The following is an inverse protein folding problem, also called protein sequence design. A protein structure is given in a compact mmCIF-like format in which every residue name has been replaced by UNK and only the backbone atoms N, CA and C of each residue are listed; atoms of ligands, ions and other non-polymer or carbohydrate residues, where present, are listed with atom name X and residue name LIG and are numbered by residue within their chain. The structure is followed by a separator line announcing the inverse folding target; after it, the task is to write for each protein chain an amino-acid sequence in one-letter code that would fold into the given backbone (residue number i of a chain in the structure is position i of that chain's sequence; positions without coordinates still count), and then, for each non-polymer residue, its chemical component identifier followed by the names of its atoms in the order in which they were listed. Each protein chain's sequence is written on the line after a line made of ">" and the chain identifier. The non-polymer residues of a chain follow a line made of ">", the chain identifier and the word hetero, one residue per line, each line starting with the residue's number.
data_IF_219621888944
#
_entry.id   IF_219621888944
#
_cell.length_a   1.000
_cell.length_b   1.000
_cell.length_c   1.000
_cell.angle_alpha   90.00
_cell.angle_beta   90.00
_cell.angle_gamma   90.00
#
_symmetry.space_group_name_H-M   'P 1'
#
loop_
_entity.id
_entity.type
_entity.pdbx_description
1 polymer ?
#
# COMPACT_ATOMS: atom_id res chain seq x y z
N UNK A 1 -23.07 -5.20 -0.30
CA UNK A 1 -21.16 -5.31 -0.44
C UNK A 1 -20.87 -4.95 0.73
N UNK A 2 -19.86 -5.27 1.40
CA UNK A 2 -19.17 -4.98 2.53
C UNK A 2 -17.59 -4.66 2.54
N UNK A 3 -17.43 -4.61 3.68
CA UNK A 3 -15.63 -4.17 4.13
C UNK A 3 -14.79 -5.50 3.80
N UNK A 4 -13.83 -5.36 3.47
CA UNK A 4 -12.96 -7.06 2.86
C UNK A 4 -12.28 -7.04 4.70
N UNK A 5 -12.07 -8.12 5.17
CA UNK A 5 -11.76 -8.38 6.38
C UNK A 5 -10.45 -9.30 6.30
N UNK A 6 -10.59 -9.50 4.58
CA UNK A 6 -9.52 -10.81 4.12
C UNK A 6 -9.37 -10.78 2.99
N UNK A 7 -8.29 -11.21 1.96
CA UNK A 7 -7.84 -11.35 0.81
C UNK A 7 -7.67 -12.81 -0.03
N UNK A 8 -8.93 -13.30 -0.39
CA UNK A 8 -8.25 -14.42 -1.52
C UNK A 8 -7.29 -14.16 -2.53
N UNK A 9 -6.58 -15.12 -3.08
CA UNK A 9 -5.75 -14.72 -4.28
C UNK A 9 -6.46 -13.73 -5.40
N UNK A 10 -7.60 -13.94 -5.91
CA UNK A 10 -8.21 -13.81 -6.77
C UNK A 10 -8.64 -12.13 -6.65
N UNK A 11 -8.96 -11.82 -5.13
CA UNK A 11 -9.15 -10.18 -4.55
C UNK A 11 -8.03 -9.44 -4.48
N UNK A 12 -6.90 -10.31 -4.67
CA UNK A 12 -5.23 -9.20 -4.71
C UNK A 12 -5.36 -9.39 -5.96
N UNK A 13 -5.46 -10.22 -6.97
CA UNK A 13 -5.54 -9.92 -8.36
C UNK A 13 -6.13 -8.66 -8.63
N UNK A 14 -7.19 -8.52 -8.55
CA UNK A 14 -8.39 -7.66 -8.74
C UNK A 14 -7.68 -6.43 -7.77
N UNK A 15 -6.63 -6.03 -6.68
CA UNK A 15 -6.32 -4.98 -6.33
C UNK A 15 -5.16 -4.33 -6.96
N UNK A 16 -4.43 -5.19 -7.23
CA UNK A 16 -3.06 -5.03 -8.61
C UNK A 16 -3.56 -4.25 -9.25
N UNK A 17 -4.61 -5.26 -10.31
CA UNK A 17 -5.69 -4.33 -11.50
C UNK A 17 -5.96 -2.97 -11.33
N UNK A 18 -6.51 -2.90 -9.99
CA UNK A 18 -7.27 -1.49 -9.66
C UNK A 18 -6.25 -0.52 -9.66
N UNK A 19 -4.83 -0.91 -9.16
CA UNK A 19 -3.95 0.50 -8.88
C UNK A 19 -3.00 0.29 -10.25
N UNK A 20 -3.14 -0.75 -10.83
CA UNK A 20 -2.33 -0.64 -12.47
C UNK A 20 -3.13 0.60 -13.10
N UNK A 21 -4.61 0.32 -13.41
CA UNK A 21 -5.89 0.95 -13.96
C UNK A 21 -5.13 2.58 -13.50
N UNK A 22 -5.22 2.53 -12.08
CA UNK A 22 -5.39 3.80 -12.02
C UNK A 22 -3.89 4.86 -12.38
N UNK A 23 -2.80 3.84 -12.26
CA UNK A 23 -1.42 3.89 -12.68
C UNK A 23 -1.03 4.38 -14.11
N UNK A 24 -2.05 4.45 -15.12
CA UNK A 24 -2.26 4.09 -16.46
C UNK A 24 -3.03 5.57 -16.96
N UNK A 25 -4.43 5.92 -15.75
CA UNK A 25 -5.07 6.98 -15.76
C UNK A 25 -4.20 8.04 -15.57
N UNK A 26 -3.18 7.80 -15.02
CA UNK A 26 -2.15 9.14 -14.57
C UNK A 26 -2.69 9.52 -12.80
N UNK A 27 -3.54 8.68 -12.62
CA UNK A 27 -4.08 9.14 -10.71
C UNK A 27 -3.37 8.59 -9.70
N UNK A 28 -2.92 9.21 -8.66
CA UNK A 28 -2.75 8.62 -7.78
C UNK A 28 -3.61 8.54 -6.43
N UNK A 29 -3.79 7.66 -5.76
CA UNK A 29 -5.52 7.90 -4.89
C UNK A 29 -4.44 7.85 -4.06
N UNK A 30 -3.89 7.99 -3.00
CA UNK A 30 -3.09 7.93 -2.04
C UNK A 30 -3.48 7.32 -0.60
N UNK A 31 -4.94 7.35 -0.28
CA UNK A 31 -5.97 6.29 0.70
C UNK A 31 -6.74 5.22 0.77
N UNK A 32 -5.63 4.08 -0.50
CA UNK A 32 -5.83 2.91 -0.45
C UNK A 32 -5.31 1.74 0.86
N UNK A 33 -6.35 1.66 1.48
CA UNK A 33 -6.64 0.35 2.71
C UNK A 33 -7.82 0.29 2.57
N UNK A 34 -8.26 -1.15 3.48
CA UNK A 34 -9.08 -2.29 3.48
C UNK A 34 -10.40 -1.58 3.26
N UNK A 35 -10.90 -0.42 4.26
CA UNK A 35 -12.04 0.41 4.28
C UNK A 35 -12.06 0.87 3.10
N UNK A 36 -11.30 1.33 2.20
CA UNK A 36 -11.85 1.69 1.10
C UNK A 36 -11.65 0.77 -0.12
N UNK A 37 -11.73 -0.37 0.55
CA UNK A 37 -11.99 -1.68 -0.23
C UNK A 37 -13.28 -2.28 -0.40
N UNK A 38 -14.21 -2.38 -1.28
CA UNK A 38 -15.34 -2.71 -0.93
C UNK A 38 -15.49 -4.05 -1.62
N UNK A 39 -16.30 -5.09 -1.20
CA UNK A 39 -16.27 -6.44 -1.91
C UNK A 39 -17.99 -6.76 -2.40
N UNK A 40 -18.07 -7.54 -3.63
CA UNK A 40 -19.56 -7.30 -4.05
C UNK A 40 -19.10 -9.08 -4.23
N UNK A 41 -20.20 -9.58 -3.21
CA UNK A 41 -20.46 -11.05 -2.99
C UNK A 41 -21.10 -11.62 -4.24
N UNK A 42 -21.93 -10.71 -5.11
CA UNK A 42 -22.49 -10.92 -6.23
C UNK A 42 -21.94 -11.53 -7.32
N UNK A 43 -20.65 -10.73 -7.34
CA UNK A 43 -19.89 -10.28 -8.92
C UNK A 43 -18.47 -10.90 -8.47
N UNK A 44 -18.22 -11.19 -7.15
CA UNK A 44 -17.02 -12.14 -6.58
C UNK A 44 -16.19 -10.36 -6.76
N UNK A 45 -16.47 -9.20 -6.82
CA UNK A 45 -15.65 -8.13 -7.18
C UNK A 45 -15.11 -6.98 -6.16
N UNK A 46 -14.02 -6.87 -6.33
CA UNK A 46 -13.69 -5.41 -5.01
C UNK A 46 -14.15 -4.35 -6.08
N UNK A 47 -14.31 -3.50 -5.50
CA UNK A 47 -14.16 -2.00 -5.86
C UNK A 47 -13.37 -1.19 -4.88
N UNK A 48 -12.70 -0.31 -5.60
CA UNK A 48 -12.38 0.76 -5.30
C UNK A 48 -13.35 2.08 -4.92
N UNK A 49 -12.88 2.65 -3.45
CA UNK A 49 -13.69 3.54 -3.27
C UNK A 49 -13.01 5.03 -2.60
N UNK A 50 -14.11 6.03 -1.90
CA UNK A 50 -12.95 7.35 -1.85
C UNK A 50 -12.07 7.77 -2.91
N UNK A 51 -12.29 8.20 -3.39
CA UNK A 51 -10.99 9.18 -4.13
C UNK A 51 -11.04 10.74 -3.31
N UNK A 52 -11.40 10.72 -2.30
CA UNK A 52 -11.42 12.06 -1.49
C UNK A 52 -9.70 12.35 -1.34
N UNK A 53 -9.05 11.88 -1.40
CA UNK A 53 -7.42 11.82 -1.46
C UNK A 53 -6.95 12.35 -2.74
N UNK A 54 -7.26 11.96 -4.02
CA UNK A 54 -7.16 11.60 -5.15
C UNK A 54 -6.59 12.82 -5.80
N UNK A 55 -4.96 12.32 -6.66
CA UNK A 55 -4.31 13.46 -7.54
C UNK A 55 -4.44 13.03 -8.59
N UNK A 56 -3.99 13.64 -9.93
CA UNK A 56 -3.63 13.41 -11.12
C UNK A 56 -2.14 14.08 -11.45
N UNK A 57 -1.20 12.87 -11.93
CA UNK A 57 -0.02 13.22 -11.52
C UNK A 57 0.42 13.90 -12.45
N UNK A 58 -0.36 14.55 -13.99
CA UNK A 58 0.06 15.13 -15.11
C UNK A 58 -0.21 16.42 -14.84
N UNK A 59 -1.40 16.56 -13.94
CA UNK A 59 -1.90 18.19 -13.82
C UNK A 59 -1.46 18.93 -12.87
N UNK A 60 -1.11 17.91 -11.53
CA UNK A 60 -1.06 18.62 -10.49
C UNK A 60 0.94 18.29 -10.07
N UNK A 61 1.91 17.95 -11.43
CA UNK A 61 3.34 17.95 -11.17
C UNK A 61 3.49 19.68 -11.43
N UNK A 62 3.05 20.82 -12.15
CA UNK A 62 3.27 21.65 -12.36
C UNK A 62 3.35 22.71 -11.09
N UNK A 63 2.78 21.89 -9.88
CA UNK A 63 2.91 22.54 -8.71
C UNK A 63 4.14 22.42 -7.92
N UNK A 64 4.80 21.33 -7.30
CA UNK A 64 5.81 21.25 -6.78
C UNK A 64 5.12 19.97 -5.74
N UNK A 65 6.00 19.82 -4.56
CA UNK A 65 5.53 18.71 -3.45
C UNK A 65 3.92 18.82 -3.08
N UNK A 66 2.94 18.00 -2.75
CA UNK A 66 1.75 18.18 -2.65
C UNK A 66 1.55 17.90 -1.18
N UNK A 67 0.88 18.37 -0.61
CA UNK A 67 0.15 18.29 1.07
C UNK A 67 0.11 16.61 1.31
N UNK A 68 0.54 16.23 2.54
CA UNK A 68 0.56 14.38 3.05
C UNK A 68 -1.11 14.51 3.60
N UNK A 69 -1.37 13.87 2.41
CA UNK A 69 -2.92 13.47 3.40
C UNK A 69 -2.98 11.92 2.95
N UNK A 70 -4.22 11.71 3.92
CA UNK A 70 -4.65 9.81 3.86
C UNK A 70 -4.07 9.14 4.98
N UNK A 71 -4.23 8.16 5.17
CA UNK A 71 -3.95 7.13 6.08
C UNK A 71 -2.48 6.29 5.91
N UNK A 72 -1.56 6.52 6.61
CA UNK A 72 0.07 6.19 6.57
C UNK A 72 0.16 4.67 6.54
N UNK A 73 -0.60 3.57 7.46
CA UNK A 73 -0.58 2.62 7.78
C UNK A 73 0.06 1.48 6.97
N UNK A 74 -0.48 1.31 5.43
CA UNK A 74 -0.42 1.03 4.28
C UNK A 74 0.83 1.34 3.46
N UNK A 75 1.25 2.73 3.73
CA UNK A 75 2.42 3.26 2.84
C UNK A 75 3.66 2.75 2.77
N UNK A 76 4.21 2.90 1.90
CA UNK A 76 5.72 2.27 1.51
C UNK A 76 6.46 2.99 2.32
N UNK A 77 7.81 2.40 2.51
CA UNK A 77 9.12 2.91 3.53
C UNK A 77 9.25 3.88 3.26
N UNK A 78 9.48 4.69 1.88
CA UNK A 78 10.13 6.14 1.84
C UNK A 78 9.44 7.14 2.20
N UNK A 79 7.81 6.92 2.30
CA UNK A 79 7.12 7.77 2.52
C UNK A 79 6.62 7.84 4.11
N UNK A 80 6.89 6.71 5.13
CA UNK A 80 6.78 6.33 5.96
C UNK A 80 7.90 7.06 6.46
N UNK A 81 8.99 6.84 6.18
CA UNK A 81 10.07 7.37 6.56
C UNK A 81 10.80 8.84 6.48
N UNK A 82 9.52 9.52 5.19
CA UNK A 82 9.59 11.10 5.00
C UNK A 82 8.29 11.65 6.20
N UNK A 83 7.45 10.82 6.72
CA UNK A 83 6.94 11.18 7.76
C UNK A 83 7.07 11.14 8.66
N UNK A 84 8.00 10.28 8.96
CA UNK A 84 8.62 10.49 10.38
C UNK A 84 9.62 11.88 10.92
N UNK A 85 10.26 12.12 9.59
CA UNK A 85 10.86 13.13 10.03
C UNK A 85 10.20 14.67 10.20
N UNK A 86 8.72 14.28 9.34
CA UNK A 86 8.11 15.77 9.50
C UNK A 86 8.00 15.83 11.33
N UNK A 87 7.53 15.04 11.67
CA UNK A 87 7.31 15.04 13.46
C UNK A 87 8.41 15.54 14.11
N UNK A 88 9.16 15.12 13.38
CA UNK A 88 10.62 16.31 13.76
C UNK A 88 10.58 17.48 13.92
N UNK A 89 9.95 17.95 13.30
CA UNK A 89 9.83 19.74 12.37
C UNK A 89 11.15 19.86 11.53
N UNK A 90 11.41 18.96 10.86
CA UNK A 90 12.96 19.10 9.99
C UNK A 90 12.21 19.39 8.34
N UNK A 91 10.86 19.21 8.14
CA UNK A 91 10.34 19.33 6.80
C UNK A 91 9.02 19.71 6.94
N UNK A 92 8.71 20.66 5.41
CA UNK A 92 7.32 21.19 5.25
C UNK A 92 6.38 19.99 4.20
N UNK A 93 5.39 19.77 5.29
CA UNK A 93 4.43 19.04 5.01
C UNK A 93 4.00 18.59 3.51
N UNK A 94 4.87 18.62 2.44
CA UNK A 94 4.68 18.66 1.28
C UNK A 94 5.70 17.06 0.72
N UNK A 95 4.76 16.25 -0.37
CA UNK A 95 5.68 15.13 -0.44
C UNK A 95 5.79 15.45 -2.05
N UNK A 96 6.92 14.54 -2.61
CA UNK A 96 6.56 14.10 -4.39
C UNK A 96 6.19 12.73 -4.25
N UNK A 97 5.07 12.05 -4.44
CA UNK A 97 4.27 11.05 -4.42
C UNK A 97 5.23 10.52 -5.69
N UNK A 98 5.71 8.86 -5.39
CA UNK A 98 6.16 8.54 -6.89
C UNK A 98 4.79 7.29 -7.68
N UNK A 99 4.60 7.52 -8.71
CA UNK A 99 3.33 6.75 -9.49
C UNK A 99 3.46 5.57 -8.95
N UNK A 100 4.30 5.04 -8.28
CA UNK A 100 4.02 3.74 -7.39
C UNK A 100 3.64 3.52 -6.06
N UNK A 101 3.28 4.85 -5.69
CA UNK A 101 2.91 4.63 -4.34
C UNK A 101 1.53 4.35 -3.70
N UNK A 102 0.57 4.04 -4.25
CA UNK A 102 -0.28 3.15 -4.45
C UNK A 102 -0.61 1.39 -4.61
N UNK A 103 0.55 1.06 -5.16
CA UNK A 103 0.78 0.07 -5.46
C UNK A 103 1.76 -0.84 -4.57
N UNK A 104 3.01 0.14 -3.69
CA UNK A 104 2.87 -0.19 -2.48
C UNK A 104 1.93 -0.45 -1.34
N UNK A 105 0.95 0.41 -1.44
CA UNK A 105 -0.14 0.67 -0.45
C UNK A 105 -0.22 -1.37 -0.81
N UNK A 106 -0.86 -1.11 -2.23
CA UNK A 106 -1.68 -2.78 -1.89
C UNK A 106 -0.87 -3.58 -1.78
N UNK A 107 0.54 -3.51 -2.60
CA UNK A 107 1.51 -4.74 -1.72
C UNK A 107 1.18 -5.29 0.01
N UNK A 108 1.48 -4.12 0.72
CA UNK A 108 1.51 -3.74 2.02
C UNK A 108 0.21 -4.79 2.61
N UNK A 109 -0.77 -4.30 2.19
CA UNK A 109 -2.54 -4.69 1.85
C UNK A 109 -2.53 -5.96 2.05
N UNK A 110 -1.68 -6.78 0.63
CA UNK A 110 -2.22 -8.01 0.51
C UNK A 110 -1.27 -8.90 1.70
N UNK A 111 0.16 -8.42 1.93
CA UNK A 111 0.62 -8.89 2.92
C UNK A 111 0.21 -8.95 4.47
N UNK A 112 -0.15 -7.97 4.39
CA UNK A 112 -0.82 -8.32 5.97
C UNK A 112 -2.28 -8.78 6.18
N UNK A 113 -2.68 -8.96 5.18
CA UNK A 113 -4.19 -9.91 5.11
C UNK A 113 -4.09 -11.24 4.77
N UNK A 114 -2.62 -11.98 4.10
CA UNK A 114 -2.51 -13.07 4.07
C UNK A 114 -1.27 -13.79 5.26
N UNK A 115 -0.69 -12.41 6.09
CA UNK A 115 -0.27 -12.73 7.21
C UNK A 115 -1.09 -12.27 8.71
N UNK A 116 -1.23 -13.23 9.29
CA UNK A 116 -2.02 -13.11 10.47
C UNK A 116 -0.71 -12.34 11.74
N UNK A 117 0.32 -12.75 11.78
CA UNK A 117 1.33 -11.91 12.72
C UNK A 117 1.30 -10.12 12.36
N UNK A 118 1.25 -10.01 11.58
CA UNK A 118 1.13 -8.45 10.57
C UNK A 118 0.04 -7.85 10.78
N UNK A 119 -1.01 -8.64 10.42
CA UNK A 119 -2.25 -7.82 10.93
C UNK A 119 -2.43 -7.62 12.04
N UNK A 120 -1.98 -8.36 13.34
CA UNK A 120 -1.94 -8.43 14.50
C UNK A 120 -1.27 -7.39 15.24
N UNK A 121 -0.40 -7.59 14.75
CA UNK A 121 0.39 -6.31 14.93
C UNK A 121 0.38 -4.66 14.30
N UNK A 122 -0.30 -4.59 13.21
CA UNK A 122 -0.88 -3.33 12.56
C UNK A 122 -2.21 -3.35 13.51
N UNK A 123 -3.32 -4.33 13.90
CA UNK A 123 -4.22 -4.02 14.82
C UNK A 123 -3.90 -3.27 16.11
N UNK A 124 -2.29 -3.95 17.14
CA UNK A 124 -2.09 -3.40 18.08
C UNK A 124 -1.72 -2.29 18.11
N UNK A 125 -1.04 -1.48 16.88
CA UNK A 125 -0.60 -0.45 16.38
C UNK A 125 -1.99 0.96 16.54
N UNK A 126 -2.93 0.26 15.67
CA UNK A 126 -4.32 1.17 15.23
C UNK A 126 -4.64 1.46 16.87
N UNK A 127 -4.65 0.56 17.83
CA UNK A 127 -5.08 1.20 19.00
C UNK A 127 -4.37 1.80 19.83
N UNK A 128 -3.37 1.97 19.51
CA UNK A 128 -2.32 3.60 20.62
C UNK A 128 -3.18 4.62 20.12
N UNK A 129 -2.98 5.56 21.34
CA UNK A 129 -3.50 6.75 21.58
C UNK A 129 -2.82 7.56 20.93
N UNK A 130 -1.43 7.82 20.89
CA UNK A 130 -0.72 8.61 20.56
C UNK A 130 -0.18 8.65 18.99
N UNK A 131 -0.52 9.42 18.07
CA UNK A 131 -0.29 9.51 16.65
C UNK A 131 1.10 9.36 16.52
N UNK A 132 2.19 9.76 16.89
CA UNK A 132 3.67 9.79 16.70
C UNK A 132 4.29 8.43 16.71
N UNK A 133 3.68 7.81 17.74
CA UNK A 133 4.05 6.82 17.76
C UNK A 133 3.79 5.66 17.08
N UNK A 134 2.04 5.80 16.99
CA UNK A 134 1.83 5.13 15.74
C UNK A 134 2.45 4.66 14.54
N UNK A 135 2.64 6.37 14.08
CA UNK A 135 3.77 6.31 13.02
C UNK A 135 5.02 6.00 12.79
N UNK A 136 6.20 6.07 14.03
CA UNK A 136 7.13 5.11 14.13
C UNK A 136 7.22 3.97 14.25
N UNK A 137 6.04 3.07 15.10
CA UNK A 137 5.85 1.63 14.93
C UNK A 137 5.57 0.89 13.68
N UNK A 138 4.88 1.74 12.70
CA UNK A 138 4.18 1.43 11.13
C UNK A 138 5.50 1.36 10.82
N UNK A 139 6.46 2.11 10.81
CA UNK A 139 7.32 2.43 9.83
C UNK A 139 8.47 1.23 10.22
N UNK A 140 8.85 0.96 11.75
CA UNK A 140 9.54 0.21 12.38
C UNK A 140 9.18 -1.50 11.91
N UNK A 141 7.36 -1.58 11.82
CA UNK A 141 7.11 -2.70 11.43
C UNK A 141 7.26 -3.46 10.21
N UNK A 142 7.27 -2.30 8.97
CA UNK A 142 7.57 -2.57 7.89
C UNK A 142 8.85 -2.35 7.27
N UNK A 143 9.54 -2.17 7.79
CA UNK A 143 11.29 -2.15 7.95
C UNK A 143 11.72 -3.69 8.61
N UNK A 144 11.22 -4.10 9.60
CA UNK A 144 11.44 -5.25 10.14
C UNK A 144 11.05 -6.43 9.32
N UNK A 145 9.65 -6.20 8.34
CA UNK A 145 9.10 -7.42 7.35
C UNK A 145 9.87 -7.11 6.24
N UNK A 146 10.61 -5.83 5.23
CA UNK A 146 11.26 -6.18 4.59
C UNK A 146 12.75 -6.49 5.18
N UNK A 147 13.27 -6.50 6.08
CA UNK A 147 14.95 -6.82 6.46
C UNK A 147 14.89 -8.23 6.81
N UNK A 148 13.75 -8.84 7.19
CA UNK A 148 13.34 -10.51 7.90
C UNK A 148 13.13 -11.25 6.63
N UNK A 149 12.37 -10.88 5.51
CA UNK A 149 12.20 -11.06 4.73
C UNK A 149 12.78 -10.48 3.07
N UNK A 150 13.58 -12.05 2.73
CA UNK A 150 14.51 -12.09 1.46
C UNK A 150 13.60 -12.03 0.57
N UNK A 151 12.75 -12.72 0.18
CA UNK A 151 11.76 -12.23 -0.83
C UNK A 151 10.87 -10.52 -0.69
N UNK A 152 11.05 -10.12 -0.13
CA UNK A 152 10.20 -8.77 -0.26
C UNK A 152 10.86 -8.21 -1.05
N UNK A 153 12.32 -7.52 -1.16
CA UNK A 153 13.26 -7.16 -2.11
C UNK A 153 12.41 -7.25 -3.64
N UNK A 154 12.73 -8.69 -4.23
CA UNK A 154 12.16 -9.24 -5.29
C UNK A 154 10.53 -8.30 -5.91
N UNK A 155 9.56 -8.80 -4.68
CA UNK A 155 8.38 -7.69 -5.08
C UNK A 155 8.35 -6.54 -5.33
N UNK A 156 9.50 -5.35 -4.28
CA UNK A 156 9.50 -4.69 -4.39
C UNK A 156 10.13 -3.75 -5.82
N UNK A 157 11.17 -4.59 -6.40
CA UNK A 157 11.78 -4.69 -7.69
C UNK A 157 10.89 -4.97 -9.34
N UNK A 158 9.60 -5.48 -8.51
CA UNK A 158 8.45 -6.29 -9.25
C UNK A 158 7.51 -5.01 -9.43
N UNK A 159 7.25 -4.18 -7.96
CA UNK A 159 6.48 -3.27 -8.32
C UNK A 159 7.33 -1.86 -9.17
N UNK A 160 8.96 -1.99 -9.39
CA UNK A 160 9.24 -0.62 -9.76
C UNK A 160 9.15 -1.12 -11.38
N UNK A 161 8.80 -2.16 -11.13
CA UNK A 161 8.87 -3.09 -12.69
C UNK A 161 7.32 -3.25 -13.07
N UNK A 162 6.78 -2.29 -12.92
CA UNK A 162 4.81 -2.14 -12.87
C UNK A 162 4.60 -3.05 -14.09
N UNK A 163 5.30 -2.46 -15.40
CA UNK A 163 5.03 -3.17 -16.95
C UNK A 163 4.93 -4.86 -16.29
N UNK A 164 6.04 -5.92 -15.77
CA UNK A 164 7.04 -6.47 -15.25
C UNK A 164 5.27 -7.59 -14.67
N UNK A 165 5.00 -6.65 -13.89
CA UNK A 165 3.73 -7.30 -12.78
C UNK A 165 2.98 -7.45 -13.69
N UNK A 166 2.61 -6.58 -14.35
CA UNK A 166 1.10 -6.55 -15.43
C UNK A 166 0.99 -7.80 -16.35
N UNK A 167 2.16 -7.63 -17.38
CA UNK A 167 2.25 -8.82 -18.22
C UNK A 167 2.88 -10.17 -17.90
N UNK A 168 3.16 -10.51 -17.08
CA UNK A 168 3.28 -11.99 -16.82
C UNK A 168 2.37 -12.18 -15.98
N UNK A 169 0.93 -13.13 -15.91
CA UNK A 169 -0.16 -13.63 -15.62
C UNK A 169 0.34 -13.46 -14.05
N UNK A 170 -0.44 -12.11 -14.15
CA UNK A 170 -0.33 -11.63 -12.72
C UNK A 170 -0.12 -11.08 -11.59
N UNK A 171 -0.40 -12.31 -10.61
CA UNK A 171 -0.08 -12.55 -9.26
C UNK A 171 0.19 -13.67 -9.14
N UNK A 172 0.63 -14.94 -10.05
CA UNK A 172 1.54 -16.02 -9.69
C UNK A 172 2.98 -15.69 -9.37
N UNK A 173 3.54 -14.49 -10.16
CA UNK A 173 4.84 -13.84 -9.76
C UNK A 173 5.37 -13.12 -8.56
N UNK A 174 4.21 -13.08 -8.06
CA UNK A 174 3.47 -12.01 -6.26
C UNK A 174 3.50 -13.05 -5.60
N UNK A 175 2.74 -14.08 -5.93
CA UNK A 175 1.93 -14.89 -5.03
C UNK A 175 2.99 -16.28 -4.63
N UNK A 176 3.76 -16.91 -5.15
CA UNK A 176 5.18 -18.07 -4.31
C UNK A 176 5.49 -16.69 -4.15
N UNK A 177 6.01 -15.37 -4.32
CA UNK A 177 6.74 -14.52 -3.11
C UNK A 177 6.69 -14.26 -2.00
N UNK A 178 5.09 -14.19 -2.44
CA UNK A 178 4.13 -13.31 -1.05
C UNK A 178 3.81 -14.44 -0.39
N UNK A 179 3.74 -15.71 -0.57
CA UNK A 179 3.69 -17.25 0.31
C UNK A 179 4.59 -17.45 0.63
N UNK A 180 5.76 -17.02 -0.05
CA UNK A 180 7.28 -17.57 0.87
C UNK A 180 7.66 -16.09 2.32
N UNK A 181 7.04 -15.11 2.09
CA UNK A 181 6.82 -14.20 3.06
C UNK A 181 5.83 -14.94 4.41
N UNK A 182 5.35 -15.72 4.25
CA UNK A 182 4.51 -16.31 5.39
C UNK A 182 5.03 -17.32 5.95
N UNK A 183 6.18 -18.26 4.93
CA UNK A 183 6.94 -19.88 5.50
C UNK A 183 7.99 -19.68 6.14
N UNK A 184 7.81 -18.10 7.06
CA UNK A 184 9.58 -17.45 7.65
C UNK A 184 8.55 -17.58 9.34
#
# INVERSE_FOLDING_TARGET
>A
ITFIESLSLEQSKQLIDIVHYLYNCHVIHRDIRPQNLMFDYDTNHIKLIDFGCAITYDIDDKAGSIEIIGTTIYAGLRFLDFCSKLITGVYLPYYEYERTFDLQCALNIIISMCNYDIKEKIYSIEILPDIHKKQSKILELWQDTQRTNKHYSKLLNLIKDLDKLYKSSTFDVCKDEIEQIFDQ
#
